data_IF_826007976954
#
_entry.id   IF_826007976954
#
_cell.length_a   1.000
_cell.length_b   1.000
_cell.length_c   1.000
_cell.angle_alpha   90.00
_cell.angle_beta   90.00
_cell.angle_gamma   90.00
#
_symmetry.space_group_name_H-M   'P 1'
#
loop_
_entity.id
_entity.type
_entity.pdbx_description
1 polymer ?
#
# COMPACT_ATOMS: atom_id res chain seq x y z
N UNK A 1 -46.54 -65.31 -15.83
CA UNK A 1 -48.21 -64.56 -15.90
C UNK A 1 -47.27 -63.11 -15.16
N UNK A 2 -47.90 -62.05 -15.30
CA UNK A 2 -48.27 -61.78 -17.16
C UNK A 2 -46.94 -60.65 -17.54
N UNK A 3 -46.08 -60.72 -18.56
CA UNK A 3 -46.61 -60.06 -19.63
C UNK A 3 -46.20 -58.64 -20.03
N UNK A 4 -45.76 -57.88 -21.12
CA UNK A 4 -46.01 -58.47 -22.30
C UNK A 4 -44.74 -57.73 -23.49
N UNK A 5 -44.82 -58.73 -24.42
CA UNK A 5 -44.05 -57.55 -25.85
C UNK A 5 -43.57 -56.64 -26.01
N UNK A 6 -42.43 -56.40 -27.07
CA UNK A 6 -42.31 -56.75 -28.36
C UNK A 6 -42.45 -55.27 -29.07
N UNK A 7 -41.14 -55.08 -29.61
CA UNK A 7 -41.58 -54.23 -31.22
C UNK A 7 -40.27 -53.56 -31.67
N UNK A 8 -39.71 -53.67 -32.50
CA UNK A 8 -39.18 -53.01 -33.72
C UNK A 8 -38.32 -52.41 -33.53
N UNK A 9 -37.11 -51.66 -34.29
CA UNK A 9 -36.78 -51.46 -35.61
C UNK A 9 -36.71 -50.50 -36.42
N UNK A 10 -35.75 -49.63 -36.56
CA UNK A 10 -35.82 -48.94 -37.68
C UNK A 10 -34.74 -47.85 -38.38
N UNK A 11 -33.89 -48.20 -39.01
CA UNK A 11 -32.93 -47.24 -39.80
C UNK A 11 -32.67 -45.40 -39.27
N UNK A 12 -32.29 -44.66 -39.27
CA UNK A 12 -32.07 -43.48 -39.38
C UNK A 12 -30.62 -42.67 -39.09
N UNK A 13 -30.54 -42.39 -40.40
CA UNK A 13 -29.21 -41.08 -40.93
C UNK A 13 -28.35 -40.51 -39.40
N UNK A 14 -27.08 -40.71 -39.24
CA UNK A 14 -25.76 -39.62 -39.20
C UNK A 14 -26.42 -38.64 -40.01
N UNK A 15 -26.18 -37.85 -38.84
CA UNK A 15 -26.51 -36.32 -39.43
C UNK A 15 -24.65 -35.81 -38.64
N UNK A 16 -23.73 -35.63 -39.43
CA UNK A 16 -22.73 -34.76 -38.59
C UNK A 16 -22.73 -33.35 -38.09
N UNK A 17 -22.90 -33.31 -36.67
CA UNK A 17 -23.03 -32.08 -35.84
C UNK A 17 -21.85 -31.22 -36.12
N UNK A 18 -21.63 -30.04 -36.71
CA UNK A 18 -20.52 -28.88 -36.86
C UNK A 18 -20.74 -28.79 -35.63
N UNK A 19 -19.32 -29.20 -35.17
CA UNK A 19 -18.98 -28.44 -34.02
C UNK A 19 -18.53 -26.93 -34.50
N UNK A 20 -19.59 -26.34 -34.05
CA UNK A 20 -18.90 -24.72 -34.24
C UNK A 20 -18.01 -24.75 -33.31
N UNK A 21 -17.20 -24.20 -33.21
CA UNK A 21 -15.49 -24.41 -32.30
C UNK A 21 -16.19 -22.66 -31.95
N UNK A 22 -16.79 -22.75 -31.02
CA UNK A 22 -16.89 -21.25 -30.06
C UNK A 22 -15.72 -20.56 -29.85
N UNK A 23 -15.29 -19.73 -30.93
CA UNK A 23 -14.15 -18.96 -30.09
C UNK A 23 -14.73 -18.28 -28.47
N UNK A 24 -13.32 -19.06 -28.11
CA UNK A 24 -13.26 -18.30 -26.76
C UNK A 24 -13.12 -17.29 -27.04
N UNK A 25 -14.00 -15.82 -26.78
CA UNK A 25 -13.35 -14.43 -26.83
C UNK A 25 -12.17 -14.29 -25.67
N UNK A 26 -10.75 -14.60 -25.81
CA UNK A 26 -10.25 -13.76 -25.11
C UNK A 26 -10.38 -12.54 -24.53
N UNK A 27 -10.59 -12.66 -23.41
CA UNK A 27 -11.03 -11.35 -22.56
C UNK A 27 -9.45 -10.98 -22.40
N UNK A 28 -8.83 -9.92 -23.24
CA UNK A 28 -7.91 -9.81 -22.96
C UNK A 28 -7.49 -8.51 -22.15
N UNK A 29 -7.53 -8.83 -20.70
CA UNK A 29 -7.17 -8.21 -19.75
C UNK A 29 -6.86 -6.79 -20.42
N UNK A 30 -6.96 -5.69 -19.83
CA UNK A 30 -6.85 -4.36 -20.23
C UNK A 30 -4.98 -4.35 -19.71
N UNK A 31 -4.31 -3.37 -19.97
CA UNK A 31 -3.06 -3.36 -19.79
C UNK A 31 -2.76 -2.79 -18.39
N UNK A 32 -1.94 -3.16 -17.79
CA UNK A 32 -1.61 -2.73 -16.46
C UNK A 32 -1.77 -1.24 -16.18
N UNK A 33 -1.20 -0.36 -17.30
CA UNK A 33 -0.71 1.26 -17.60
C UNK A 33 -2.38 1.72 -17.50
N UNK A 34 -3.23 0.82 -18.30
CA UNK A 34 -4.85 1.18 -19.05
C UNK A 34 -5.18 1.18 -17.79
N UNK A 35 -5.32 0.21 -17.27
CA UNK A 35 -6.13 -0.10 -16.17
C UNK A 35 -6.01 0.54 -14.19
N UNK A 36 -4.46 1.00 -14.59
CA UNK A 36 -3.69 2.17 -13.59
C UNK A 36 -4.24 3.21 -13.78
N UNK A 37 -4.08 3.74 -15.00
CA UNK A 37 -5.27 5.33 -15.16
C UNK A 37 -6.47 4.99 -15.05
N UNK A 38 -7.05 4.12 -15.24
CA UNK A 38 -8.43 4.11 -15.09
C UNK A 38 -9.07 3.92 -13.42
N UNK A 39 -8.21 3.48 -12.93
CA UNK A 39 -8.04 3.52 -11.50
C UNK A 39 -7.94 4.80 -10.48
N UNK A 40 -6.62 5.27 -10.98
CA UNK A 40 -6.27 6.89 -10.54
C UNK A 40 -7.54 7.95 -10.79
N UNK A 41 -7.51 7.96 -12.43
CA UNK A 41 -8.85 8.75 -12.41
C UNK A 41 -10.08 8.85 -11.69
N UNK A 42 -10.95 7.49 -11.56
CA UNK A 42 -11.59 7.60 -10.51
C UNK A 42 -11.43 7.54 -9.19
N UNK A 43 -10.13 7.71 -8.49
CA UNK A 43 -10.05 7.83 -7.02
C UNK A 43 -10.16 9.50 -7.02
N UNK A 44 -9.49 10.41 -8.60
CA UNK A 44 -9.48 11.94 -8.63
C UNK A 44 -10.95 11.97 -9.19
N UNK A 45 -11.45 11.59 -9.35
CA UNK A 45 -13.07 11.78 -9.95
C UNK A 45 -14.02 12.01 -8.83
N UNK A 46 -13.73 11.00 -7.67
CA UNK A 46 -14.57 11.10 -6.03
C UNK A 46 -14.30 12.34 -5.43
N UNK A 47 -13.26 13.54 -5.61
CA UNK A 47 -12.93 14.43 -4.73
C UNK A 47 -13.80 15.81 -5.84
N UNK A 48 -14.32 15.78 -6.69
CA UNK A 48 -15.04 16.56 -7.28
C UNK A 48 -16.29 16.32 -7.30
N UNK A 49 -17.04 15.29 -6.60
CA UNK A 49 -18.63 15.53 -6.53
C UNK A 49 -19.24 15.89 -5.59
N UNK A 50 -19.59 17.31 -5.20
CA UNK A 50 -20.65 17.48 -4.75
C UNK A 50 -21.58 18.32 -5.47
N UNK A 51 -22.62 18.22 -6.46
CA UNK A 51 -23.30 18.64 -7.35
C UNK A 51 -23.44 17.74 -8.73
N UNK A 52 -24.67 17.33 -9.03
CA UNK A 52 -25.20 17.03 -9.96
C UNK A 52 -25.22 15.92 -11.08
N UNK A 53 -25.97 15.21 -12.11
CA UNK A 53 -26.06 13.97 -12.43
C UNK A 53 -25.48 12.80 -12.13
N UNK A 54 -26.25 11.70 -11.70
CA UNK A 54 -26.94 10.41 -11.92
C UNK A 54 -26.24 9.79 -13.27
N UNK A 55 -24.96 9.61 -13.75
CA UNK A 55 -25.08 9.14 -14.86
C UNK A 55 -23.86 7.46 -14.90
N UNK A 56 -23.86 6.61 -14.53
CA UNK A 56 -23.69 5.61 -14.85
C UNK A 56 -23.15 4.71 -12.92
N UNK A 57 -24.23 4.24 -12.28
CA UNK A 57 -23.27 3.81 -10.62
C UNK A 57 -22.64 2.20 -11.36
N UNK A 58 -21.11 2.46 -10.80
CA UNK A 58 -20.50 1.32 -10.38
C UNK A 58 -19.60 1.03 -11.26
N UNK A 59 -18.24 0.83 -11.29
CA UNK A 59 -17.37 0.15 -11.63
C UNK A 59 -16.12 0.95 -10.95
N UNK A 60 -16.26 1.36 -10.30
CA UNK A 60 -14.79 2.02 -9.42
C UNK A 60 -15.16 1.49 -8.26
N UNK A 61 -13.55 1.58 -7.82
CA UNK A 61 -13.72 0.83 -6.09
C UNK A 61 -14.41 1.87 -5.33
N UNK A 62 -15.44 1.11 -4.46
CA UNK A 62 -15.56 1.56 -3.30
C UNK A 62 -14.57 2.02 -1.77
N UNK A 63 -13.94 2.67 -2.36
CA UNK A 63 -12.92 3.57 -1.31
C UNK A 63 -13.74 4.46 -0.46
N UNK A 64 -13.71 3.95 0.94
CA UNK A 64 -14.43 4.27 1.83
C UNK A 64 -13.36 5.30 2.83
N UNK A 65 -13.66 6.99 2.78
CA UNK A 65 -12.26 7.78 4.10
C UNK A 65 -13.46 8.03 4.85
N UNK A 66 -12.59 7.92 6.13
CA UNK A 66 -13.29 7.62 7.82
C UNK A 66 -12.94 8.62 8.46
N UNK A 67 -13.08 9.68 9.25
CA UNK A 67 -12.36 10.44 10.27
C UNK A 67 -11.15 11.32 9.82
N UNK A 68 -11.29 11.46 8.21
CA UNK A 68 -10.08 12.23 8.14
C UNK A 68 -9.93 13.55 7.34
N UNK A 69 -11.46 14.38 8.53
CA UNK A 69 -11.01 15.92 7.80
C UNK A 69 -9.56 16.54 8.43
N UNK A 70 -8.96 16.32 9.15
CA UNK A 70 -7.76 16.77 9.72
C UNK A 70 -6.40 16.45 8.94
N UNK A 71 -6.81 15.22 7.78
CA UNK A 71 -5.49 14.79 7.24
C UNK A 71 -4.73 15.69 6.45
N UNK A 72 -3.59 15.87 6.29
CA UNK A 72 -2.47 15.07 7.04
C UNK A 72 -1.96 15.59 8.27
N UNK A 73 -2.44 16.46 8.87
CA UNK A 73 -2.23 17.06 10.69
C UNK A 73 -2.53 18.36 10.40
N UNK A 74 -3.46 18.92 11.43
CA UNK A 74 -4.68 19.63 11.80
C UNK A 74 -4.56 21.33 11.82
N UNK A 75 -3.01 21.62 10.99
CA UNK A 75 -2.50 23.10 11.52
C UNK A 75 -2.39 23.79 10.08
N UNK A 76 -3.40 24.28 9.30
CA UNK A 76 -2.90 25.10 8.32
C UNK A 76 -4.13 25.65 7.94
N UNK A 77 -4.59 27.27 7.84
CA UNK A 77 -6.11 28.10 7.59
C UNK A 77 -6.10 27.96 6.33
N UNK A 78 -5.62 27.33 5.21
CA UNK A 78 -6.10 27.31 4.13
C UNK A 78 -5.45 25.83 3.33
N UNK A 79 -6.31 25.36 2.33
CA UNK A 79 -6.11 24.14 1.39
C UNK A 79 -6.44 23.02 2.01
N UNK A 80 -7.60 22.60 1.06
CA UNK A 80 -8.50 21.33 0.49
C UNK A 80 -9.28 20.68 1.72
N UNK A 81 -10.00 20.44 2.35
CA UNK A 81 -10.78 19.28 2.88
C UNK A 81 -9.77 18.18 3.00
N UNK A 82 -9.63 17.60 4.33
CA UNK A 82 -8.42 16.35 4.39
C UNK A 82 -8.73 15.18 3.78
N UNK A 83 -10.32 14.98 3.39
CA UNK A 83 -10.49 14.22 2.85
C UNK A 83 -10.25 13.87 1.48
N UNK A 84 -10.08 15.60 0.45
CA UNK A 84 -9.82 15.39 -0.60
C UNK A 84 -8.42 15.49 -0.76
N UNK A 85 -7.62 16.00 -0.26
CA UNK A 85 -6.07 15.71 0.00
C UNK A 85 -5.72 14.37 0.33
N UNK A 86 -6.53 13.45 0.78
CA UNK A 86 -6.06 12.01 1.07
C UNK A 86 -6.27 11.59 -0.20
N UNK A 87 -7.46 11.23 -1.35
CA UNK A 87 -7.65 11.48 -2.01
C UNK A 87 -6.79 11.66 -3.21
N UNK A 88 -6.11 12.89 -3.06
CA UNK A 88 -5.36 13.48 -4.42
C UNK A 88 -3.82 12.59 -3.63
N UNK A 89 -3.46 11.73 -2.69
CA UNK A 89 -2.41 11.66 -2.22
C UNK A 89 -2.25 10.05 -2.57
N UNK A 90 -3.49 9.45 -2.41
CA UNK A 90 -3.57 7.81 -2.64
C UNK A 90 -3.67 7.84 -4.24
N UNK A 91 -4.51 8.81 -5.07
CA UNK A 91 -3.81 8.51 -6.31
C UNK A 91 -2.24 8.62 -6.91
N UNK A 92 -2.06 9.76 -6.35
CA UNK A 92 -0.17 10.05 -6.94
C UNK A 92 0.67 9.01 -6.11
N UNK A 93 -0.19 8.42 -4.86
CA UNK A 93 0.75 7.33 -5.21
C UNK A 93 0.97 5.66 -5.35
N UNK A 94 -0.39 5.48 -6.00
CA UNK A 94 -0.60 4.70 -7.21
C UNK A 94 -0.22 4.83 -8.46
N UNK A 95 -0.14 6.20 -9.08
CA UNK A 95 0.11 6.64 -10.24
C UNK A 95 1.74 6.50 -10.22
N UNK A 96 2.65 6.74 -9.38
CA UNK A 96 3.72 6.66 -9.24
C UNK A 96 3.93 5.54 -9.36
N UNK A 97 3.80 4.52 -7.94
CA UNK A 97 4.15 3.60 -8.04
C UNK A 97 4.30 2.23 -8.80
N UNK A 98 2.91 2.48 -9.45
CA UNK A 98 2.38 1.33 -10.57
C UNK A 98 3.09 1.91 -12.08
N UNK A 99 3.30 2.68 -12.27
CA UNK A 99 4.05 3.50 -13.33
C UNK A 99 5.61 2.61 -13.28
N UNK A 100 6.18 2.97 -11.81
CA UNK A 100 7.34 2.07 -11.19
C UNK A 100 7.67 1.05 -11.66
N UNK A 101 6.36 -0.12 -11.26
CA UNK A 101 6.39 -1.22 -11.09
C UNK A 101 6.25 -1.80 -12.72
N UNK A 102 5.50 -1.20 -13.45
CA UNK A 102 5.77 -1.49 -14.53
C UNK A 102 6.78 -1.41 -15.67
N UNK A 103 7.67 -0.56 -14.77
CA UNK A 103 9.26 0.00 -15.81
C UNK A 103 9.13 0.96 -16.39
N UNK A 104 8.07 2.25 -15.97
CA UNK A 104 8.03 3.70 -16.57
C UNK A 104 9.10 4.38 -15.30
N UNK A 105 9.15 3.58 -14.31
CA UNK A 105 10.31 4.92 -13.31
C UNK A 105 11.49 5.34 -13.73
N UNK A 106 12.19 5.68 -12.85
CA UNK A 106 13.39 6.40 -13.71
C UNK A 106 14.76 5.30 -13.70
N UNK A 107 14.65 4.40 -13.06
CA UNK A 107 15.15 2.94 -12.80
C UNK A 107 15.17 1.96 -14.27
N UNK A 108 14.05 2.15 -15.28
CA UNK A 108 13.46 1.45 -16.02
C UNK A 108 12.78 -0.12 -15.45
N UNK A 109 12.83 -0.80 -16.71
CA UNK A 109 12.33 -2.68 -15.99
C UNK A 109 13.03 -3.05 -14.41
N UNK A 110 11.56 -3.23 -13.82
CA UNK A 110 12.56 -4.13 -12.55
C UNK A 110 11.99 -5.90 -13.19
N UNK A 111 12.56 -6.57 -12.34
CA UNK A 111 12.03 -8.17 -12.40
C UNK A 111 10.70 -8.16 -12.20
N UNK A 112 10.25 -9.48 -13.29
CA UNK A 112 8.58 -9.32 -13.73
C UNK A 112 8.07 -9.59 -12.73
N UNK A 113 8.39 -10.34 -11.27
CA UNK A 113 7.61 -10.39 -10.04
C UNK A 113 7.35 -8.85 -10.08
N UNK A 114 7.56 -7.68 -10.36
CA UNK A 114 7.17 -6.89 -9.67
C UNK A 114 6.08 -6.08 -10.04
N UNK A 115 6.16 -6.62 -11.54
CA UNK A 115 4.72 -5.88 -12.48
C UNK A 115 3.70 -6.60 -12.34
N UNK A 116 4.21 -8.65 -11.47
CA UNK A 116 3.17 -9.37 -11.20
C UNK A 116 2.50 -9.06 -10.00
N UNK A 117 3.03 -8.17 -8.76
CA UNK A 117 2.89 -7.60 -7.44
C UNK A 117 1.59 -6.39 -7.65
N UNK A 118 2.12 -5.30 -9.19
CA UNK A 118 1.46 -4.21 -9.63
C UNK A 118 -0.01 -5.05 -9.85
N UNK A 119 -0.15 -6.14 -10.81
CA UNK A 119 -1.29 -6.42 -11.49
C UNK A 119 -2.29 -6.86 -10.10
N UNK A 120 -1.59 -7.53 -9.19
CA UNK A 120 -2.54 -8.27 -7.64
C UNK A 120 -2.65 -7.01 -7.17
N UNK A 121 -2.13 -6.15 -6.72
CA UNK A 121 -2.52 -4.57 -6.17
C UNK A 121 -3.75 -4.16 -7.01
N UNK A 122 -3.78 -3.70 -8.53
CA UNK A 122 -4.27 -3.70 -9.03
C UNK A 122 -6.02 -4.25 -8.90
N UNK A 123 -5.57 -5.77 -9.31
CA UNK A 123 -6.85 -6.80 -9.16
C UNK A 123 -8.01 -6.42 -7.51
N UNK A 124 -6.97 -6.67 -5.93
CA UNK A 124 -7.29 -5.99 -5.15
C UNK A 124 -8.34 -5.06 -4.79
N UNK A 125 -7.88 -3.85 -5.51
CA UNK A 125 -8.67 -2.53 -5.57
C UNK A 125 -9.79 -2.68 -6.58
N UNK A 126 -10.02 -3.04 -7.53
CA UNK A 126 -10.96 -3.59 -8.84
C UNK A 126 -11.86 -4.61 -8.06
N UNK A 127 -11.17 -5.24 -7.09
CA UNK A 127 -12.00 -6.72 -6.46
C UNK A 127 -14.04 -5.67 -5.78
N UNK A 128 -14.64 -6.12 -6.08
CA UNK A 128 -15.87 -5.77 -5.20
C UNK A 128 -15.68 -5.96 -3.84
N UNK A 129 -16.25 -4.80 -3.32
CA UNK A 129 -16.10 -4.52 -1.58
C UNK A 129 -15.77 -3.20 -1.44
N UNK A 130 -15.35 -2.76 0.02
CA UNK A 130 -15.04 -1.56 0.34
C UNK A 130 -14.12 -1.41 0.71
N UNK A 131 -12.60 -0.54 0.05
CA UNK A 131 -11.23 -0.24 0.40
C UNK A 131 -11.34 0.96 1.62
N UNK A 132 -10.81 0.47 2.87
CA UNK A 132 -11.07 1.64 4.12
C UNK A 132 -9.60 2.52 3.62
N UNK A 133 -10.23 3.69 4.58
CA UNK A 133 -8.54 4.47 4.70
C UNK A 133 -9.23 4.96 5.99
N UNK A 134 -9.06 4.84 6.90
CA UNK A 134 -9.41 5.34 8.83
C UNK A 134 -8.87 6.35 9.03
N UNK A 135 -8.86 7.82 9.06
CA UNK A 135 -7.86 8.52 10.01
C UNK A 135 -7.77 8.74 11.55
N UNK A 136 -7.32 7.92 12.29
CA UNK A 136 -7.17 8.10 13.87
C UNK A 136 -5.87 9.66 14.89
N UNK A 137 -5.91 10.21 15.24
CA UNK A 137 -5.30 10.88 16.36
C UNK A 137 -5.04 10.87 17.49
N UNK A 138 -3.92 10.38 17.49
CA UNK A 138 -2.63 9.75 18.58
C UNK A 138 -2.77 8.84 18.63
N UNK A 139 -3.16 7.65 18.50
CA UNK A 139 -4.01 6.17 18.33
C UNK A 139 -2.97 4.75 18.45
N UNK A 140 -1.69 5.27 17.68
CA UNK A 140 -1.07 4.38 17.32
C UNK A 140 0.77 5.44 17.16
N UNK A 141 1.50 4.15 17.57
CA UNK A 141 2.86 4.45 18.02
C UNK A 141 3.33 4.39 16.25
N UNK A 142 2.63 4.03 15.24
CA UNK A 142 3.28 4.14 14.03
C UNK A 142 2.59 5.03 12.73
N UNK A 143 2.93 5.58 11.89
CA UNK A 143 2.12 6.26 11.09
C UNK A 143 1.25 6.23 10.52
N UNK A 144 1.10 5.13 10.21
CA UNK A 144 0.10 4.52 9.19
C UNK A 144 0.49 2.46 9.27
N UNK A 145 -1.07 2.18 9.11
CA UNK A 145 -0.64 0.46 9.51
C UNK A 145 -1.80 0.20 8.55
N UNK A 146 -1.86 -1.41 7.50
CA UNK A 146 -2.46 -1.45 6.70
C UNK A 146 -3.05 -2.95 7.59
N UNK A 147 -4.12 -3.09 7.53
CA UNK A 147 -5.11 -4.50 7.90
C UNK A 147 -3.93 -5.44 7.12
N UNK A 148 -3.90 -6.65 7.58
CA UNK A 148 -4.07 -8.21 7.01
C UNK A 148 -5.07 -8.91 6.25
N UNK A 149 -4.67 -9.75 5.77
CA UNK A 149 -6.51 -10.45 4.60
C UNK A 149 -6.79 -11.56 6.12
N UNK A 150 -5.73 -12.03 7.67
CA UNK A 150 -5.97 -12.76 8.30
C UNK A 150 -6.65 -11.86 9.73
N UNK A 151 -6.95 -10.72 9.51
CA UNK A 151 -7.16 -10.17 10.69
C UNK A 151 -6.06 -9.69 11.53
N UNK A 152 -6.12 -8.99 12.76
CA UNK A 152 -5.19 -8.72 13.27
C UNK A 152 -5.16 -9.46 15.08
N UNK A 153 -4.31 -10.30 15.57
CA UNK A 153 -4.50 -11.33 16.79
C UNK A 153 -4.97 -10.37 18.12
N UNK A 154 -5.02 -11.00 19.14
CA UNK A 154 -5.60 -10.02 20.29
C UNK A 154 -4.55 -9.44 20.87
N UNK A 155 -3.15 -10.13 20.79
CA UNK A 155 -1.91 -9.68 21.03
C UNK A 155 -1.34 -8.94 20.20
N UNK A 156 -1.54 -8.26 19.44
CA UNK A 156 -1.09 -7.09 18.47
C UNK A 156 -0.94 -6.01 19.05
N UNK A 157 -0.28 -5.21 19.66
CA UNK A 157 -0.56 -3.99 20.28
C UNK A 157 -1.28 -3.07 19.45
N UNK A 158 -1.63 -2.87 18.10
CA UNK A 158 -2.42 -2.21 17.42
C UNK A 158 -3.94 -3.19 17.48
N UNK A 159 -3.97 -3.86 17.86
CA UNK A 159 -5.83 -4.22 17.74
C UNK A 159 -6.72 -3.56 18.48
N UNK A 160 -6.55 -2.92 19.25
CA UNK A 160 -7.90 -1.59 19.56
C UNK A 160 -8.34 -0.97 18.38
N UNK A 161 -7.38 -0.85 17.73
CA UNK A 161 -7.60 -0.12 16.34
C UNK A 161 -7.73 -0.19 15.24
N UNK A 162 -7.32 -1.91 14.92
CA UNK A 162 -7.32 -2.72 14.04
C UNK A 162 -8.93 -3.64 13.98
N UNK A 163 -9.21 -3.93 15.29
CA UNK A 163 -10.13 -4.95 15.29
C UNK A 163 -11.42 -4.79 14.36
N UNK A 164 -11.72 -3.40 14.47
CA UNK A 164 -13.46 -2.94 13.81
C UNK A 164 -13.05 -2.78 12.41
N UNK A 165 -11.82 -2.60 11.66
CA UNK A 165 -11.85 -2.06 10.82
C UNK A 165 -11.83 -3.51 9.77
N UNK A 166 -12.11 -3.64 8.48
CA UNK A 166 -12.16 -4.81 7.83
C UNK A 166 -11.31 -4.86 6.34
N UNK A 167 -10.41 -6.07 6.52
CA UNK A 167 -9.67 -6.09 5.06
C UNK A 167 -10.57 -5.50 3.89
N UNK A 168 -9.84 -4.93 3.22
CA UNK A 168 -8.44 -4.00 3.24
C UNK A 168 -8.61 -2.95 3.72
N UNK A 169 -8.09 -2.81 4.54
CA UNK A 169 -8.17 -0.95 4.79
C UNK A 169 -6.33 -0.72 5.27
N UNK A 170 -6.70 1.10 5.59
CA UNK A 170 -5.27 1.48 6.12
C UNK A 170 -6.04 2.71 7.30
N UNK A 171 -5.09 2.30 8.27
CA UNK A 171 -5.28 3.07 9.45
C UNK A 171 -4.38 4.42 9.37
N UNK A 172 -4.60 5.62 9.77
CA UNK A 172 -3.50 6.87 9.59
C UNK A 172 -3.50 7.41 10.74
N UNK A 173 -2.25 7.58 11.27
CA UNK A 173 -2.86 8.37 12.95
C UNK A 173 -1.88 10.12 12.21
N UNK A 174 -2.74 10.79 11.98
CA UNK A 174 -2.43 11.87 11.46
C UNK A 174 -1.86 12.62 12.33
N UNK A 175 -1.54 12.74 13.39
CA UNK A 175 -0.89 12.86 14.81
C UNK A 175 0.62 12.99 14.11
N UNK A 176 0.88 11.11 13.63
CA UNK A 176 2.09 11.16 13.70
C UNK A 176 2.42 11.57 12.12
N UNK A 177 1.78 11.16 10.57
CA UNK A 177 2.23 12.03 9.93
C UNK A 177 2.01 13.73 9.71
N UNK A 178 1.64 14.13 10.84
CA UNK A 178 1.70 15.44 10.99
C UNK A 178 2.60 16.06 11.38
N UNK A 179 3.75 15.28 11.83
CA UNK A 179 5.12 15.02 12.68
C UNK A 179 4.96 16.05 14.06
N UNK A 180 3.70 15.53 14.56
CA UNK A 180 3.39 15.75 15.94
C UNK A 180 3.62 15.09 16.99
N UNK A 181 4.32 14.76 18.46
CA UNK A 181 4.85 13.91 19.71
C UNK A 181 3.30 13.67 20.26
N UNK A 182 3.30 12.14 20.32
CA UNK A 182 1.61 12.20 20.75
C UNK A 182 2.12 12.54 22.33
N UNK A 183 0.52 12.67 22.97
CA UNK A 183 0.34 13.40 24.29
C UNK A 183 0.34 11.97 25.31
N UNK A 184 0.34 10.72 25.18
CA UNK A 184 -0.17 9.72 25.48
C UNK A 184 0.64 8.54 26.30
N UNK A 185 2.51 9.41 25.73
CA UNK A 185 3.25 8.62 26.37
C UNK A 185 3.31 8.99 27.93
N UNK A 186 4.10 8.40 28.61
CA UNK A 186 4.35 8.78 30.14
C UNK A 186 6.08 9.81 29.72
N UNK A 187 6.12 10.21 30.90
CA UNK A 187 7.37 11.50 31.28
C UNK A 187 8.58 11.17 30.60
N UNK A 188 8.96 9.36 30.76
CA UNK A 188 9.83 8.64 31.26
C UNK A 188 10.50 8.05 29.60
N UNK A 189 9.24 8.22 29.00
CA UNK A 189 9.10 8.03 27.35
C UNK A 189 9.69 8.72 26.39
N UNK A 190 8.94 9.98 27.02
CA UNK A 190 8.99 11.24 26.68
C UNK A 190 10.92 11.83 26.99
N UNK A 191 11.52 11.35 27.99
CA UNK A 191 12.62 11.70 28.43
C UNK A 191 13.63 10.81 27.95
N UNK A 192 13.54 9.21 27.60
CA UNK A 192 14.24 8.36 27.49
C UNK A 192 14.72 8.39 25.89
N UNK A 193 13.20 8.24 25.04
CA UNK A 193 13.21 7.95 23.64
C UNK A 193 13.02 9.12 23.09
N UNK A 194 12.52 9.95 23.32
CA UNK A 194 12.67 11.65 22.89
C UNK A 194 14.22 12.61 22.99
N UNK A 195 14.63 12.07 23.93
CA UNK A 195 15.47 13.10 24.96
C UNK A 195 14.96 14.39 24.70
N UNK A 196 13.28 14.33 25.78
CA UNK A 196 13.02 16.22 25.91
C UNK A 196 13.94 16.45 27.02
N UNK A 197 13.90 17.74 27.29
CA UNK A 197 14.35 18.36 28.51
C UNK A 197 13.03 18.55 29.93
N UNK A 198 13.17 18.52 31.06
CA UNK A 198 11.89 18.59 32.00
C UNK A 198 10.97 19.83 31.31
N UNK A 199 11.56 20.95 31.21
CA UNK A 199 10.69 22.49 30.42
C UNK A 199 9.75 21.55 28.75
N UNK A 200 10.75 20.93 28.38
CA UNK A 200 9.78 20.73 26.87
C UNK A 200 8.62 19.52 27.50
N UNK A 201 8.56 18.46 28.14
CA UNK A 201 8.16 17.77 28.68
C UNK A 201 6.48 18.48 29.38
N UNK A 202 6.92 19.50 30.73
CA UNK A 202 6.14 20.61 30.76
C UNK A 202 5.14 21.29 29.71
N UNK A 203 5.78 21.42 28.71
CA UNK A 203 5.03 22.27 27.65
C UNK A 203 4.23 21.38 26.73
N UNK A 204 5.02 19.97 26.49
CA UNK A 204 4.00 19.26 26.00
C UNK A 204 3.10 18.86 26.67
N UNK A 205 2.71 19.09 27.63
CA UNK A 205 1.60 18.25 28.77
C UNK A 205 0.60 19.50 28.80
N UNK A 206 1.07 20.33 28.71
CA UNK A 206 0.46 22.13 29.03
C UNK A 206 0.18 22.78 28.17
N UNK A 207 0.70 22.83 27.18
CA UNK A 207 1.06 23.68 26.29
C UNK A 207 0.43 23.37 24.63
N UNK A 208 0.74 23.99 23.60
CA UNK A 208 0.94 23.52 22.34
C UNK A 208 1.50 22.33 21.85
N UNK A 209 0.96 21.17 20.96
CA UNK A 209 1.79 20.20 20.39
C UNK A 209 3.27 20.71 20.44
N UNK A 210 3.84 19.77 20.48
CA UNK A 210 5.31 20.08 20.42
C UNK A 210 5.92 19.81 18.63
N UNK A 211 6.42 20.27 18.52
CA UNK A 211 6.79 19.74 16.88
C UNK A 211 8.64 19.63 17.16
N UNK A 212 9.10 18.46 17.16
CA UNK A 212 10.28 18.30 17.25
C UNK A 212 11.27 17.68 16.37
N UNK A 213 12.31 18.44 15.34
CA UNK A 213 13.17 18.00 14.58
C UNK A 213 13.23 16.78 14.23
N UNK A 214 13.23 16.41 14.91
CA UNK A 214 13.38 14.41 15.03
C UNK A 214 12.21 13.98 15.17
N UNK A 215 10.94 14.39 14.88
CA UNK A 215 9.63 14.21 14.59
C UNK A 215 9.25 14.30 13.28
N UNK A 216 9.77 13.47 12.30
CA UNK A 216 10.44 13.62 11.11
C UNK A 216 8.32 13.69 10.49
N UNK A 217 8.36 14.57 9.89
CA UNK A 217 7.08 14.90 9.21
C UNK A 217 6.43 13.61 7.83
N UNK A 218 6.07 12.52 7.48
CA UNK A 218 6.39 11.99 6.33
C UNK A 218 5.77 13.28 5.37
N UNK A 219 6.84 13.57 4.27
CA UNK A 219 6.27 14.65 3.20
C UNK A 219 5.86 14.22 2.22
N UNK A 220 6.51 12.63 1.71
CA UNK A 220 5.83 12.43 0.60
C UNK A 220 4.69 11.24 0.58
N UNK A 221 3.32 11.48 0.93
CA UNK A 221 2.26 10.74 1.72
C UNK A 221 1.76 10.18 0.83
N UNK A 222 2.14 10.15 -0.54
CA UNK A 222 1.86 9.03 -1.78
C UNK A 222 2.89 7.85 -1.80
N UNK A 223 4.02 8.12 -1.24
CA UNK A 223 5.09 6.89 -0.99
C UNK A 223 4.35 5.98 0.32
N UNK A 224 3.91 6.88 1.21
CA UNK A 224 3.31 5.94 2.47
C UNK A 224 2.16 5.24 2.22
N UNK A 225 1.25 6.14 1.53
CA UNK A 225 0.29 5.12 1.35
C UNK A 225 0.04 4.13 0.37
N UNK A 226 1.04 4.18 -0.76
CA UNK A 226 1.49 3.17 -1.80
C UNK A 226 2.09 1.97 -0.64
N UNK A 227 2.93 2.24 0.04
CA UNK A 227 3.03 1.47 1.07
C UNK A 227 2.83 0.60 1.60
N UNK A 228 1.47 1.08 2.49
CA UNK A 228 0.51 0.76 3.25
C UNK A 228 -0.54 -0.24 2.30
N UNK A 229 -0.62 -0.24 1.13
CA UNK A 229 -1.13 -0.74 0.39
C UNK A 229 -0.19 -1.95 -0.29
N UNK A 230 0.98 -2.24 -0.43
CA UNK A 230 1.83 -3.19 -0.88
C UNK A 230 1.52 -4.37 0.21
N UNK A 231 1.56 -4.19 1.83
CA UNK A 231 0.85 -4.97 2.71
C UNK A 231 -0.31 -5.50 2.41
N UNK A 232 -0.94 -4.86 2.08
CA UNK A 232 -2.48 -5.94 1.41
C UNK A 232 -1.98 -7.13 0.70
N UNK A 233 -1.03 -7.01 0.04
CA UNK A 233 -0.46 -8.52 -0.89
C UNK A 233 0.42 -9.30 -0.08
N UNK A 234 0.06 -9.68 1.56
CA UNK A 234 1.28 -10.02 2.49
C UNK A 234 1.92 -9.86 2.65
N UNK A 235 2.94 -8.96 1.80
CA UNK A 235 4.33 -8.19 2.28
C UNK A 235 4.28 -7.75 3.70
N UNK A 236 5.11 -7.94 4.26
CA UNK A 236 5.77 -7.49 6.02
C UNK A 236 7.01 -7.04 5.88
N UNK A 237 6.90 -6.03 6.95
CA UNK A 237 8.15 -5.02 7.13
C UNK A 237 9.20 -6.43 7.71
N UNK A 238 10.35 -7.12 7.15
CA UNK A 238 10.89 -7.64 7.44
C UNK A 238 12.72 -7.40 7.50
N UNK A 239 13.58 -7.99 8.39
CA UNK A 239 14.98 -7.72 8.24
C UNK A 239 15.82 -9.04 7.83
N UNK A 240 15.10 -10.06 7.55
CA UNK A 240 15.57 -11.75 7.24
C UNK A 240 14.67 -11.92 5.95
N UNK A 241 13.66 -11.14 5.53
CA UNK A 241 13.47 -11.70 4.17
C UNK A 241 12.79 -10.14 3.20
N UNK A 242 13.07 -9.81 1.92
CA UNK A 242 12.96 -8.63 1.17
C UNK A 242 11.70 -8.00 1.96
N UNK A 243 12.19 -7.02 2.35
CA UNK A 243 10.83 -5.61 2.42
C UNK A 243 10.31 -5.28 1.45
N UNK A 244 9.38 -5.75 0.63
CA UNK A 244 8.97 -5.02 -0.36
C UNK A 244 8.47 -3.79 -0.43
N UNK A 245 8.06 -3.37 0.86
CA UNK A 245 6.76 -2.23 0.84
C UNK A 245 8.04 -0.87 1.21
N UNK A 246 9.30 -1.22 1.88
CA UNK A 246 10.28 -0.57 1.90
C UNK A 246 10.89 -0.14 0.77
N UNK A 247 11.23 -1.13 -0.08
CA UNK A 247 12.26 -1.45 -1.09
C UNK A 247 11.70 -0.44 -2.17
N UNK A 248 10.02 -0.49 -2.34
CA UNK A 248 9.23 0.00 -3.24
C UNK A 248 8.87 1.58 -3.38
N UNK A 249 9.23 1.75 -1.50
CA UNK A 249 9.05 3.12 -1.32
C UNK A 249 9.88 3.86 -1.55
N UNK A 250 11.73 3.09 -1.09
CA UNK A 250 12.75 3.64 -1.64
C UNK A 250 13.29 4.10 -3.09
N UNK A 251 12.79 2.95 -4.24
CA UNK A 251 13.01 2.71 -5.28
C UNK A 251 12.38 3.81 -5.81
N UNK A 252 10.95 3.91 -5.96
CA UNK A 252 9.99 4.32 -6.85
C UNK A 252 9.53 6.05 -6.42
N UNK A 253 9.73 5.92 -5.44
CA UNK A 253 9.07 7.70 -4.82
C UNK A 253 10.93 8.57 -4.41
N UNK A 254 11.98 7.73 -5.13
CA UNK A 254 13.13 8.84 -4.95
C UNK A 254 14.08 9.15 -3.90
N UNK A 255 13.96 7.59 -2.66
CA UNK A 255 14.62 7.57 -2.06
C UNK A 255 13.79 7.94 -0.71
N UNK A 256 14.09 8.08 0.78
CA UNK A 256 13.59 7.64 1.80
C UNK A 256 13.87 9.62 2.21
N UNK A 257 12.34 9.91 2.98
CA UNK A 257 12.00 11.15 3.42
C UNK A 257 12.65 11.48 4.71
N UNK A 258 13.57 10.42 5.23
CA UNK A 258 14.02 10.83 6.55
C UNK A 258 15.48 11.24 6.24
N UNK A 259 16.28 11.26 5.19
CA UNK A 259 17.48 11.33 4.52
C UNK A 259 17.83 12.33 3.68
N UNK A 260 18.14 13.91 4.25
CA UNK A 260 18.13 14.76 3.67
C UNK A 260 19.35 15.34 2.93
N UNK A 261 20.99 14.45 3.09
CA UNK A 261 21.85 14.60 2.55
C UNK A 261 21.31 13.70 0.75
N UNK A 262 21.43 14.76 -0.18
CA UNK A 262 21.18 14.28 -1.27
C UNK A 262 21.91 13.19 -2.29
N UNK A 263 22.88 12.88 -1.79
CA UNK A 263 23.69 12.13 -2.38
C UNK A 263 23.45 10.54 -1.76
N UNK A 264 23.71 10.73 -0.54
CA UNK A 264 23.85 9.55 0.19
C UNK A 264 22.02 8.73 -0.07
N UNK A 265 20.61 9.56 -0.27
CA UNK A 265 19.74 9.40 -0.86
C UNK A 265 19.41 8.93 -1.59
N UNK A 266 19.78 9.29 -3.12
CA UNK A 266 20.23 9.06 -4.30
C UNK A 266 20.90 7.83 -4.49
N UNK A 267 21.79 7.59 -3.24
CA UNK A 267 22.93 6.44 -3.04
C UNK A 267 21.36 4.58 -2.66
N UNK A 268 21.04 5.21 -1.85
CA UNK A 268 19.87 4.48 -1.16
C UNK A 268 18.69 3.98 -2.05
N UNK A 269 18.22 4.73 -3.17
CA UNK A 269 17.24 4.80 -3.70
C UNK A 269 18.27 3.52 -4.74
N UNK A 270 18.95 3.64 -5.75
CA UNK A 270 19.92 3.42 -7.01
C UNK A 270 20.22 2.16 -6.42
N UNK A 271 19.86 1.47 -4.72
CA UNK A 271 21.04 0.26 -4.17
C UNK A 271 19.25 -0.63 -4.16
N UNK A 272 18.58 0.36 -3.81
CA UNK A 272 16.89 -0.72 -3.32
C UNK A 272 16.42 -1.01 -5.21
N UNK A 273 16.57 0.10 -5.74
CA UNK A 273 16.35 -0.57 -7.28
C UNK A 273 17.51 -1.75 -7.73
N UNK A 274 18.68 -1.76 -7.29
CA UNK A 274 19.24 -2.56 -7.79
C UNK A 274 18.75 -3.57 -7.44
N UNK A 275 18.11 -3.83 -5.76
CA UNK A 275 17.52 -5.18 -5.31
C UNK A 275 16.49 -5.90 -6.26
N UNK A 276 15.90 -4.73 -6.41
CA UNK A 276 14.26 -4.72 -7.53
C UNK A 276 14.68 -5.58 -8.53
N UNK A 277 15.79 -5.57 -8.97
CA UNK A 277 16.13 -5.80 -10.51
C UNK A 277 17.04 -7.16 -10.30
N UNK A 278 17.15 -7.80 -9.12
CA UNK A 278 18.36 -8.54 -8.66
C UNK A 278 17.53 -9.99 -9.10
N UNK A 279 17.72 -10.88 -10.58
CA UNK A 279 16.84 -12.27 -10.95
C UNK A 279 16.94 -13.54 -10.04
N UNK A 280 18.64 -13.70 -9.33
CA UNK A 280 19.03 -14.16 -8.53
C UNK A 280 18.00 -14.47 -7.13
N UNK A 281 17.56 -13.06 -7.18
CA UNK A 281 16.78 -12.87 -5.80
C UNK A 281 15.18 -13.11 -6.08
N UNK A 282 14.74 -12.44 -7.17
CA UNK A 282 13.48 -12.35 -7.39
C UNK A 282 12.90 -14.15 -7.91
N UNK A 283 13.38 -14.42 -8.73
CA UNK A 283 13.34 -16.06 -9.23
C UNK A 283 13.34 -16.60 -8.10
N UNK A 284 12.93 -16.70 -6.91
CA UNK A 284 12.94 -17.59 -5.86
C UNK A 284 12.34 -17.06 -4.90
N UNK A 285 11.41 -15.97 -5.77
CA UNK A 285 9.87 -15.12 -4.94
C UNK A 285 9.03 -16.27 -4.12
N UNK A 286 9.10 -17.74 -4.91
CA UNK A 286 7.97 -18.09 -4.27
C UNK A 286 8.76 -19.33 -3.28
N UNK A 287 9.97 -19.54 -3.36
CA UNK A 287 10.35 -20.53 -2.46
C UNK A 287 11.53 -19.56 -0.95
N UNK A 288 10.98 -19.35 0.17
CA UNK A 288 10.51 -18.40 1.15
C UNK A 288 12.20 -18.49 1.44
N UNK A 289 12.35 -19.85 1.41
CA UNK A 289 13.90 -20.03 2.44
C UNK A 289 15.37 -19.73 1.68
N UNK A 290 14.90 -19.62 0.26
CA UNK A 290 15.90 -19.86 -0.73
C UNK A 290 15.99 -18.34 -1.05
N UNK A 291 15.02 -17.46 -1.07
CA UNK A 291 15.05 -16.22 -1.37
C UNK A 291 15.58 -15.27 0.01
N UNK A 292 15.75 -15.84 1.19
CA UNK A 292 16.12 -15.32 2.62
C UNK A 292 17.72 -15.82 2.38
N UNK A 293 18.34 -17.16 1.49
CA UNK A 293 19.74 -17.12 1.83
C UNK A 293 20.14 -16.38 0.98
N UNK A 294 19.59 -16.17 -0.50
CA UNK A 294 20.32 -14.72 -1.80
C UNK A 294 20.35 -13.76 -1.20
N UNK A 295 19.06 -13.19 0.20
CA UNK A 295 18.97 -11.76 0.66
C UNK A 295 20.09 -11.32 1.16
N UNK A 296 20.32 -12.76 2.63
CA UNK A 296 21.45 -12.92 3.65
C UNK A 296 22.84 -12.72 2.71
N UNK A 297 22.95 -13.26 1.77
CA UNK A 297 24.36 -14.14 1.55
C UNK A 297 24.83 -12.53 0.19
N UNK A 298 23.94 -11.97 0.23
CA UNK A 298 24.25 -10.55 -0.82
C UNK A 298 24.13 -9.25 0.14
N UNK A 299 24.20 -9.42 1.20
CA UNK A 299 24.03 -8.41 2.57
C UNK A 299 22.68 -7.33 2.24
N UNK A 300 21.64 -7.87 2.00
CA UNK A 300 20.69 -6.31 1.62
C UNK A 300 19.68 -6.63 2.53
N UNK A 301 19.87 -7.67 3.65
CA UNK A 301 19.64 -7.29 5.14
C UNK A 301 20.35 -6.05 6.08
N UNK A 302 20.89 -5.55 5.46
CA UNK A 302 22.13 -4.38 6.00
C UNK A 302 21.26 -2.92 5.82
N UNK A 303 20.36 -2.87 4.59
CA UNK A 303 20.16 -1.49 3.79
C UNK A 303 19.77 -0.67 4.71
N UNK A 304 18.50 -1.55 5.46
CA UNK A 304 17.92 -0.14 6.38
C UNK A 304 18.13 0.01 7.64
N UNK A 305 19.05 -0.81 8.31
CA UNK A 305 20.42 -0.13 9.65
C UNK A 305 21.12 0.62 8.89
N UNK A 306 21.48 0.41 7.73
CA UNK A 306 22.90 1.86 7.20
C UNK A 306 22.08 3.18 7.00
N UNK A 307 20.65 3.03 6.31
CA UNK A 307 19.92 3.87 6.19
C UNK A 307 19.34 4.49 7.06
N UNK A 308 18.87 3.79 8.33
CA UNK A 308 18.76 4.20 9.66
C UNK A 308 19.89 5.19 10.16
N UNK A 309 20.89 4.57 10.15
CA UNK A 309 22.17 5.05 10.92
C UNK A 309 22.27 6.73 10.00
N UNK A 310 22.10 6.99 8.64
CA UNK A 310 21.88 8.27 7.77
C UNK A 310 20.83 9.12 8.16
N UNK A 311 19.66 8.20 9.20
CA UNK A 311 18.53 9.45 9.31
C UNK A 311 18.81 10.70 9.80
N UNK A 312 18.89 11.56 9.53
CA UNK A 312 19.15 13.25 9.88
C UNK A 312 17.98 13.34 11.50
N UNK A 313 18.91 13.68 12.64
CA UNK A 313 18.33 14.10 13.71
C UNK A 313 17.56 15.28 13.34
#
# INVERSE_FOLDING_TARGET
MPALRRCMASFGLLIPSLITAGAYASSTFAPLDERGFRMVNAILDATGGAGGAQTQARDFPSIQIMQCSHYPGGGGRHQRPGREQLLTDLATGLETGLACLAGHGPMGRLHPYHEYQANRLLQLLEAPGVKTFQCVEDAMFATAVATAPGGTHIDDPLYPQLRDVKFPAVVLDTYRIGGMLSRRLDDDTYRTFFHLAEHQIYEHRNGQPLRLPSLHRYRDRGALLFHEMVHWLGHEHSATRPDLAHLYETCCFGGSDYIRDPASNRAYRDEACTILRDDELWSQAYLPYRQMRVWHHKGYDTLKSRMRDDFDD
#
